data_IF_783079508469
#
_entry.id   IF_783079508469
#
_cell.length_a   1.000
_cell.length_b   1.000
_cell.length_c   1.000
_cell.angle_alpha   90.00
_cell.angle_beta   90.00
_cell.angle_gamma   90.00
#
_symmetry.space_group_name_H-M   'P 1'
#
loop_
_entity.id
_entity.type
_entity.pdbx_description
1 polymer ?
#
# COMPACT_ATOMS: atom_id res chain seq x y z
N UNK A 1 -51.87 12.52 11.57
CA UNK A 1 -50.87 13.61 10.89
C UNK A 1 -49.69 13.21 11.69
N UNK A 2 -48.84 12.42 10.47
CA UNK A 2 -48.05 13.16 9.50
C UNK A 2 -47.22 14.38 9.74
N UNK A 3 -45.56 14.74 9.47
CA UNK A 3 -44.93 14.04 8.82
C UNK A 3 -43.51 13.93 9.52
N UNK A 4 -42.43 13.41 9.41
CA UNK A 4 -41.23 12.88 8.44
C UNK A 4 -40.53 13.81 8.11
N UNK A 5 -39.42 14.12 8.54
CA UNK A 5 -37.72 14.72 7.68
C UNK A 5 -37.06 14.90 8.65
N UNK A 6 -35.78 14.70 9.01
CA UNK A 6 -34.74 13.90 8.07
C UNK A 6 -34.05 15.20 7.60
N UNK A 7 -32.66 15.54 8.96
CA UNK A 7 -31.34 15.80 7.51
C UNK A 7 -30.34 16.40 9.13
N UNK A 8 -29.44 15.26 8.57
CA UNK A 8 -27.86 15.61 8.69
C UNK A 8 -27.24 16.85 9.93
N UNK A 9 -26.53 16.74 10.68
CA UNK A 9 -25.48 18.16 10.53
C UNK A 9 -23.89 17.86 9.46
N UNK A 10 -23.76 19.13 9.35
CA UNK A 10 -22.50 18.78 8.27
C UNK A 10 -21.59 17.96 8.13
N UNK A 11 -20.22 17.42 7.70
CA UNK A 11 -19.16 16.89 7.54
C UNK A 11 -18.49 18.26 7.05
N UNK A 12 -17.23 18.80 8.34
CA UNK A 12 -16.78 19.90 7.61
C UNK A 12 -15.50 19.61 6.62
N UNK A 13 -14.96 20.07 5.90
CA UNK A 13 -13.65 20.00 5.21
C UNK A 13 -12.75 19.15 5.36
N UNK A 14 -12.64 18.34 4.66
CA UNK A 14 -10.76 17.44 5.31
C UNK A 14 -10.10 18.39 4.75
N UNK A 15 -9.41 19.18 5.26
CA UNK A 15 -7.86 19.28 5.37
C UNK A 15 -6.91 18.49 4.56
N UNK A 16 -7.09 19.08 3.56
CA UNK A 16 -5.97 18.29 2.14
C UNK A 16 -4.70 18.63 3.28
N UNK A 17 -4.04 17.09 3.42
CA UNK A 17 -3.01 16.92 4.54
C UNK A 17 -1.78 17.58 3.31
N UNK A 18 -0.86 17.86 3.91
CA UNK A 18 0.39 18.81 2.82
C UNK A 18 1.45 17.69 2.50
N UNK A 19 1.60 17.52 1.41
CA UNK A 19 2.14 16.53 0.32
C UNK A 19 4.28 16.67 1.11
N UNK A 20 4.63 15.25 1.72
CA UNK A 20 6.26 15.69 2.08
C UNK A 20 6.53 16.25 1.31
N UNK A 21 7.86 16.97 1.96
CA UNK A 21 8.26 18.17 1.96
C UNK A 21 9.37 18.27 0.82
N UNK A 22 9.78 16.93 0.49
CA UNK A 22 11.12 16.42 -0.33
C UNK A 22 10.06 15.78 -2.03
N UNK A 23 8.96 16.00 -1.82
CA UNK A 23 8.36 15.76 -3.41
C UNK A 23 7.41 16.94 -3.61
N UNK A 24 7.15 17.84 -2.52
CA UNK A 24 7.14 19.45 -2.98
C UNK A 24 8.16 20.22 -3.74
N UNK A 25 9.35 19.67 -3.25
CA UNK A 25 11.02 20.29 -3.77
C UNK A 25 11.01 19.84 -5.48
N UNK A 26 10.61 18.69 -5.60
CA UNK A 26 10.75 17.91 -6.79
C UNK A 26 9.96 18.42 -7.76
N UNK A 27 8.50 18.84 -7.24
CA UNK A 27 7.35 19.06 -7.81
C UNK A 27 7.80 20.42 -8.41
N UNK A 28 8.17 21.71 -7.68
CA UNK A 28 8.37 23.16 -7.49
C UNK A 28 9.84 23.20 -8.62
N UNK A 29 10.51 22.38 -8.66
CA UNK A 29 11.56 21.96 -9.67
C UNK A 29 11.54 22.15 -11.08
N UNK A 30 10.49 21.43 -11.47
CA UNK A 30 9.93 21.26 -12.90
C UNK A 30 8.49 21.68 -13.46
N UNK A 31 7.95 22.57 -12.04
CA UNK A 31 6.88 23.41 -12.03
C UNK A 31 7.35 25.16 -12.49
N UNK A 32 9.09 24.87 -12.31
CA UNK A 32 9.19 26.74 -12.71
C UNK A 32 9.64 26.25 -14.16
N UNK A 33 9.45 25.79 -14.81
CA UNK A 33 9.53 25.71 -16.11
C UNK A 33 7.95 25.87 -17.17
N UNK A 34 6.97 25.75 -16.54
CA UNK A 34 5.45 25.63 -16.97
C UNK A 34 4.51 26.17 -16.45
N UNK A 35 4.58 27.55 -16.12
CA UNK A 35 3.49 28.55 -15.42
C UNK A 35 2.22 28.41 -15.82
N UNK A 36 1.79 27.41 -16.77
CA UNK A 36 0.30 27.20 -17.14
C UNK A 36 -0.39 26.38 -16.34
N UNK A 37 -1.24 26.68 -15.31
CA UNK A 37 -2.68 25.96 -14.63
C UNK A 37 -3.04 25.04 -16.04
N UNK A 38 -2.52 24.05 -15.40
CA UNK A 38 -3.28 22.33 -16.34
C UNK A 38 -5.00 22.77 -16.31
N UNK A 39 -5.23 22.49 -17.45
CA UNK A 39 -6.24 22.74 -18.44
C UNK A 39 -7.12 22.34 -17.82
N UNK A 40 -7.01 21.08 -17.19
CA UNK A 40 -7.49 20.20 -16.56
C UNK A 40 -8.06 20.94 -15.10
N UNK A 41 -7.52 21.48 -14.39
CA UNK A 41 -7.97 22.14 -12.77
C UNK A 41 -8.95 23.73 -13.35
N UNK A 42 -8.50 23.84 -14.31
CA UNK A 42 -9.35 24.78 -14.86
C UNK A 42 -10.87 24.53 -15.14
N UNK A 43 -10.60 23.41 -16.03
CA UNK A 43 -12.11 22.84 -15.81
C UNK A 43 -12.67 22.07 -15.57
N UNK A 44 -11.91 21.02 -13.59
CA UNK A 44 -12.49 21.20 -12.78
C UNK A 44 -13.06 21.91 -11.82
N UNK A 45 -12.32 23.55 -11.92
CA UNK A 45 -12.97 24.71 -11.24
C UNK A 45 -14.45 25.20 -11.60
N UNK A 46 -14.10 25.10 -13.29
CA UNK A 46 -15.94 25.52 -13.79
C UNK A 46 -16.87 24.89 -13.81
N UNK A 47 -16.35 23.31 -13.68
CA UNK A 47 -17.67 22.51 -13.27
C UNK A 47 -18.25 22.28 -11.49
N UNK A 48 -17.00 22.84 -11.26
CA UNK A 48 -17.55 22.59 -9.33
C UNK A 48 -18.35 24.11 -9.51
N UNK A 49 -18.03 25.23 -9.87
CA UNK A 49 -18.80 26.50 -9.99
C UNK A 49 -20.07 26.19 -11.11
N UNK A 50 -20.14 25.85 -11.86
CA UNK A 50 -21.26 25.39 -12.51
C UNK A 50 -22.40 24.21 -11.60
N UNK A 51 -22.01 23.13 -10.78
CA UNK A 51 -22.45 22.82 -10.23
C UNK A 51 -23.54 23.55 -9.24
N UNK A 52 -22.44 24.57 -8.30
CA UNK A 52 -22.60 25.88 -7.34
C UNK A 52 -24.62 26.36 -7.81
N UNK A 53 -23.94 26.86 -8.94
CA UNK A 53 -25.25 27.56 -9.45
C UNK A 53 -26.34 26.75 -9.87
N UNK A 54 -26.17 25.56 -10.72
CA UNK A 54 -26.89 25.02 -10.81
C UNK A 54 -27.98 24.30 -9.33
N UNK A 55 -27.52 24.50 -8.70
CA UNK A 55 -27.75 24.29 -7.22
C UNK A 55 -28.64 25.32 -6.56
N UNK A 56 -28.37 26.15 -7.00
CA UNK A 56 -29.02 27.59 -6.50
C UNK A 56 -30.57 27.82 -7.30
N UNK A 57 -29.98 27.68 -8.66
CA UNK A 57 -31.16 27.36 -9.76
C UNK A 57 -31.89 26.66 -9.55
N UNK A 58 -32.08 25.35 -8.76
CA UNK A 58 -32.75 23.70 -8.19
C UNK A 58 -33.00 24.44 -6.98
N UNK A 59 -32.79 25.05 -6.66
CA UNK A 59 -33.58 25.56 -4.70
C UNK A 59 -34.40 26.79 -5.21
N UNK A 60 -34.33 27.88 -6.30
CA UNK A 60 -35.05 29.05 -6.90
C UNK A 60 -36.19 27.95 -7.38
N UNK A 61 -36.40 27.67 -8.53
CA UNK A 61 -37.11 26.35 -9.30
C UNK A 61 -38.28 25.88 -7.77
N UNK A 62 -37.56 25.08 -7.12
CA UNK A 62 -38.15 24.71 -5.87
C UNK A 62 -39.06 25.57 -5.38
N UNK A 63 -38.80 26.96 -4.68
CA UNK A 63 -39.17 27.63 -4.34
C UNK A 63 -40.77 28.24 -5.12
N UNK A 64 -40.43 28.45 -6.41
CA UNK A 64 -41.44 28.69 -7.88
C UNK A 64 -42.27 27.51 -7.76
N UNK A 65 -42.33 26.72 -7.78
CA UNK A 65 -42.98 25.70 -8.10
C UNK A 65 -43.03 25.36 -9.56
N UNK A 66 -42.04 25.43 -10.29
CA UNK A 66 -41.18 25.30 -11.27
C UNK A 66 -41.03 23.90 -11.53
N UNK A 67 -41.65 22.91 -12.24
CA UNK A 67 -41.51 21.19 -12.30
C UNK A 67 -40.85 20.99 -13.75
N UNK A 68 -40.67 21.52 -14.39
CA UNK A 68 -40.15 21.70 -15.69
C UNK A 68 -38.28 22.05 -15.36
N UNK A 69 -38.58 22.59 -15.16
CA UNK A 69 -36.77 23.67 -14.21
C UNK A 69 -36.30 22.73 -13.45
N UNK A 70 -37.16 22.08 -12.71
CA UNK A 70 -36.68 21.51 -11.26
C UNK A 70 -35.85 19.72 -12.15
N UNK A 71 -36.73 19.58 -13.32
CA UNK A 71 -36.33 18.63 -13.52
C UNK A 71 -34.68 18.32 -14.63
N UNK A 72 -35.08 19.40 -15.00
CA UNK A 72 -33.59 19.73 -16.56
C UNK A 72 -32.51 20.21 -15.35
N UNK A 73 -32.56 20.57 -14.05
CA UNK A 73 -31.76 21.12 -13.36
C UNK A 73 -31.14 19.79 -12.29
N UNK A 74 -31.71 18.80 -12.32
CA UNK A 74 -31.89 17.86 -11.63
C UNK A 74 -31.04 17.08 -12.37
N UNK A 75 -31.79 16.32 -14.08
CA UNK A 75 -30.68 16.09 -14.76
C UNK A 75 -29.35 16.20 -15.03
N UNK A 76 -29.06 17.93 -15.28
CA UNK A 76 -27.71 18.21 -15.43
C UNK A 76 -26.96 18.46 -14.56
N UNK A 77 -27.49 18.54 -13.13
CA UNK A 77 -26.50 18.02 -11.74
C UNK A 77 -26.06 16.53 -11.60
N UNK A 78 -27.08 15.63 -12.20
CA UNK A 78 -26.59 14.24 -12.07
C UNK A 78 -25.25 13.75 -13.22
N UNK A 79 -25.14 14.74 -14.54
CA UNK A 79 -24.53 14.35 -15.26
C UNK A 79 -23.10 15.13 -15.04
N UNK A 80 -23.04 16.66 -14.57
CA UNK A 80 -22.06 17.36 -13.92
C UNK A 80 -20.89 16.41 -12.87
N UNK A 81 -22.25 15.88 -11.88
CA UNK A 81 -21.71 15.02 -10.60
C UNK A 81 -20.54 13.69 -11.52
N UNK A 82 -21.52 13.22 -12.24
CA UNK A 82 -20.85 12.31 -12.94
C UNK A 82 -19.89 12.28 -13.76
N UNK A 83 -19.02 13.38 -14.16
CA UNK A 83 -18.46 14.12 -15.59
C UNK A 83 -17.24 14.55 -14.17
N UNK A 84 -17.59 15.11 -13.00
CA UNK A 84 -16.53 15.26 -12.12
C UNK A 84 -15.84 13.93 -11.14
N UNK A 85 -16.66 13.09 -10.88
CA UNK A 85 -16.27 11.69 -10.66
C UNK A 85 -15.33 11.33 -11.61
N UNK A 86 -15.64 11.38 -12.82
CA UNK A 86 -14.77 10.66 -13.88
C UNK A 86 -13.94 11.68 -14.00
N UNK A 87 -13.37 13.00 -13.94
CA UNK A 87 -12.21 13.36 -14.57
C UNK A 87 -11.52 13.21 -13.13
N UNK A 88 -12.18 12.89 -11.65
CA UNK A 88 -11.15 12.96 -10.39
C UNK A 88 -10.59 11.41 -10.69
N UNK A 89 -10.80 10.73 -11.15
CA UNK A 89 -10.79 9.41 -11.42
C UNK A 89 -9.55 9.21 -12.41
N UNK A 90 -9.52 9.79 -13.53
CA UNK A 90 -8.59 9.78 -14.26
C UNK A 90 -7.18 11.05 -13.55
N UNK A 91 -7.74 11.75 -12.97
CA UNK A 91 -6.28 12.84 -12.64
C UNK A 91 -5.90 11.75 -11.24
N UNK A 92 -6.44 10.84 -10.83
CA UNK A 92 -6.43 10.30 -9.80
C UNK A 92 -5.14 9.08 -10.44
N UNK A 93 -5.69 8.48 -11.42
CA UNK A 93 -4.72 7.73 -11.87
C UNK A 93 -3.81 8.28 -12.90
N UNK A 94 -3.60 9.14 -13.37
CA UNK A 94 -2.25 10.52 -13.81
C UNK A 94 -1.51 10.44 -12.76
N UNK A 95 -2.07 10.32 -11.51
CA UNK A 95 -0.90 11.31 -10.10
C UNK A 95 -0.36 9.70 -10.17
N UNK A 96 -0.77 8.94 -9.78
CA UNK A 96 -0.27 7.55 -9.53
C UNK A 96 0.80 6.59 -10.45
N UNK A 97 0.64 7.19 -11.80
CA UNK A 97 1.20 6.67 -13.03
C UNK A 97 2.35 7.54 -13.10
N UNK A 98 2.09 9.00 -12.52
CA UNK A 98 3.23 9.66 -12.73
C UNK A 98 4.37 9.32 -11.40
N UNK A 99 3.90 9.18 -10.20
CA UNK A 99 4.26 8.71 -9.23
C UNK A 99 5.22 7.16 -9.13
N UNK A 100 4.92 6.27 -9.90
CA UNK A 100 5.46 5.03 -10.23
C UNK A 100 6.74 5.53 -11.38
N UNK A 101 6.16 6.26 -12.23
CA UNK A 101 7.07 6.19 -13.08
C UNK A 101 8.41 6.70 -12.74
N UNK A 102 8.13 8.06 -11.88
CA UNK A 102 9.36 8.64 -11.06
C UNK A 102 9.91 7.65 -9.93
N UNK A 103 9.14 7.05 -9.51
CA UNK A 103 9.88 6.19 -8.73
C UNK A 103 10.80 4.83 -9.32
N UNK A 104 10.23 4.35 -10.25
CA UNK A 104 11.00 3.29 -11.29
C UNK A 104 12.31 4.48 -12.15
N UNK A 105 12.40 5.28 -11.99
CA UNK A 105 13.66 6.01 -12.45
C UNK A 105 14.40 5.98 -11.65
N UNK A 106 14.37 6.13 -10.52
CA UNK A 106 14.65 6.70 -9.69
C UNK A 106 15.63 5.24 -9.06
N UNK A 107 14.55 3.97 -8.91
CA UNK A 107 15.23 2.94 -8.67
C UNK A 107 16.19 2.21 -9.58
N UNK A 108 15.81 2.67 -11.08
CA UNK A 108 16.95 2.69 -12.28
C UNK A 108 18.24 2.81 -11.94
N UNK A 109 17.99 4.55 -11.30
CA UNK A 109 19.28 4.98 -11.72
C UNK A 109 20.18 4.77 -10.34
N UNK A 110 19.39 4.47 -9.26
CA UNK A 110 20.48 4.14 -7.73
C UNK A 110 20.53 2.33 -8.50
N UNK A 111 20.13 1.42 -9.04
CA UNK A 111 20.18 0.46 -9.10
C UNK A 111 21.52 -0.03 -10.04
N UNK A 112 21.75 1.80 -11.14
CA UNK A 112 22.63 1.53 -12.24
C UNK A 112 23.84 1.79 -11.15
N UNK A 113 23.80 2.59 -10.70
CA UNK A 113 25.09 3.00 -9.61
C UNK A 113 25.54 1.74 -9.21
N UNK A 114 24.18 1.24 -8.62
CA UNK A 114 25.10 0.35 -7.43
C UNK A 114 25.84 -1.65 -8.69
N UNK A 115 25.24 -1.04 -9.48
CA UNK A 115 26.21 -2.18 -10.50
C UNK A 115 27.47 -1.68 -11.44
N UNK A 116 27.39 -0.69 -10.86
CA UNK A 116 28.88 -0.03 -11.86
C UNK A 116 29.76 0.19 -11.35
N UNK A 117 29.80 0.11 -9.89
CA UNK A 117 31.03 -0.03 -8.99
C UNK A 117 31.79 -1.28 -8.42
N UNK A 118 32.45 -1.56 -10.26
CA UNK A 118 33.88 -3.07 -9.99
C UNK A 118 33.42 -3.89 -10.71
N UNK A 119 34.25 -4.70 -11.33
CA UNK A 119 34.04 -6.22 -11.66
C UNK A 119 33.74 -7.37 -10.65
N UNK A 120 32.34 -7.54 -10.76
CA UNK A 120 31.30 -8.49 -10.14
C UNK A 120 30.50 -7.73 -9.23
N UNK A 121 29.43 -7.91 -9.31
CA UNK A 121 28.72 -7.42 -8.62
C UNK A 121 29.07 -7.86 -7.43
N UNK A 122 29.20 -7.21 -6.22
CA UNK A 122 28.90 -7.68 -4.84
C UNK A 122 27.79 -7.23 -4.72
N UNK A 123 26.90 -8.01 -4.77
CA UNK A 123 25.33 -8.00 -4.59
C UNK A 123 25.32 -7.93 -2.87
N UNK A 124 26.03 -8.08 -1.94
CA UNK A 124 27.10 -7.29 -0.99
C UNK A 124 27.17 -6.10 -0.60
N UNK A 125 27.34 -5.54 -1.53
CA UNK A 125 26.83 -3.68 -1.18
C UNK A 125 25.12 -3.52 -1.69
N UNK A 126 24.98 -4.15 -2.33
CA UNK A 126 23.11 -3.76 -2.10
C UNK A 126 23.11 -4.76 -0.45
N UNK A 127 23.24 -3.84 0.30
CA UNK A 127 22.64 -4.10 1.50
C UNK A 127 21.43 -4.63 1.95
N UNK A 128 21.10 -5.73 3.16
CA UNK A 128 20.20 -5.98 3.70
C UNK A 128 19.35 -4.89 3.72
N UNK A 129 18.13 -4.86 2.63
CA UNK A 129 17.56 -3.88 3.29
C UNK A 129 17.00 -2.49 2.05
N UNK A 130 18.33 -2.65 1.03
CA UNK A 130 17.71 -2.10 -0.38
C UNK A 130 16.48 -2.47 -0.89
N UNK A 131 15.56 -1.56 -1.56
CA UNK A 131 15.70 0.17 -1.22
C UNK A 131 14.84 0.66 -0.28
N UNK A 132 14.69 -0.36 0.86
CA UNK A 132 13.71 -0.13 2.07
C UNK A 132 14.27 0.90 2.34
N UNK A 133 15.44 1.19 2.60
CA UNK A 133 16.35 2.56 3.27
C UNK A 133 16.22 3.77 2.67
N UNK A 134 16.16 3.61 0.89
CA UNK A 134 15.75 4.84 0.13
C UNK A 134 14.91 5.44 0.06
N UNK A 135 15.08 6.96 0.30
CA UNK A 135 14.31 7.63 0.62
C UNK A 135 12.96 7.96 -0.48
N UNK A 136 13.39 7.66 -1.74
CA UNK A 136 12.60 7.82 -3.00
C UNK A 136 11.66 6.61 -2.38
N UNK A 137 11.91 5.14 -1.92
CA UNK A 137 10.96 4.35 -1.70
C UNK A 137 10.00 4.42 -0.45
N UNK A 138 10.73 4.58 0.42
CA UNK A 138 9.69 5.07 1.24
C UNK A 138 8.68 6.25 1.11
N UNK A 139 9.19 7.45 0.95
CA UNK A 139 8.21 7.94 -0.41
C UNK A 139 6.97 7.62 -0.66
N UNK A 140 7.45 6.44 -1.63
CA UNK A 140 6.31 6.21 -2.62
C UNK A 140 5.51 5.38 -1.61
N UNK A 141 5.83 4.41 -0.84
CA UNK A 141 5.20 3.55 0.07
C UNK A 141 4.42 4.20 1.07
N UNK A 142 4.48 5.80 1.64
CA UNK A 142 3.81 6.51 2.50
C UNK A 142 2.60 7.10 1.20
N UNK A 143 2.72 7.57 0.01
CA UNK A 143 2.03 7.55 -0.81
C UNK A 143 0.89 6.77 -1.01
N UNK A 144 1.13 5.56 -1.17
CA UNK A 144 0.47 3.86 -1.12
C UNK A 144 -0.62 4.14 -0.33
N UNK A 145 -0.24 4.18 0.82
CA UNK A 145 -1.44 4.29 2.08
C UNK A 145 -2.03 5.75 1.92
N UNK A 146 -1.91 6.84 1.38
CA UNK A 146 -2.70 7.52 0.67
C UNK A 146 -4.01 7.08 -0.11
N UNK A 147 -3.72 6.46 -1.16
CA UNK A 147 -4.54 5.98 -1.98
C UNK A 147 -5.96 5.28 -2.11
N UNK A 148 -6.87 6.37 -2.02
CA UNK A 148 -8.55 5.43 -1.99
C UNK A 148 -8.65 4.08 -2.63
N UNK A 149 -8.88 3.66 -1.20
CA UNK A 149 -9.28 1.69 -1.86
C UNK A 149 -10.19 1.34 -2.73
N UNK A 150 -11.20 2.20 -3.39
CA UNK A 150 -11.33 2.17 -4.72
C UNK A 150 -10.56 1.93 -5.79
N UNK A 151 -9.13 2.20 -5.95
CA UNK A 151 -8.06 2.10 -6.78
C UNK A 151 -6.88 1.32 -6.62
N UNK A 152 -7.30 1.20 -5.35
CA UNK A 152 -6.25 -0.15 -4.77
C UNK A 152 -6.06 -1.19 -5.95
N UNK A 153 -6.73 -1.80 -6.23
CA UNK A 153 -7.08 -2.81 -7.44
C UNK A 153 -6.29 -2.64 -8.65
N UNK A 154 -6.26 -1.58 -8.77
CA UNK A 154 -6.30 -0.73 -10.37
C UNK A 154 -4.28 -0.60 -10.02
N UNK A 155 -3.97 0.01 -9.02
CA UNK A 155 -2.13 -0.16 -8.67
C UNK A 155 -1.64 -1.40 -8.04
N UNK A 156 -2.27 -2.50 -7.72
CA UNK A 156 -1.84 -4.03 -7.41
C UNK A 156 -1.71 -4.44 -8.79
N UNK A 157 -2.75 -4.44 -9.69
CA UNK A 157 -2.48 -5.08 -11.11
C UNK A 157 -1.52 -4.72 -11.57
N UNK A 158 -1.32 -2.91 -11.63
CA UNK A 158 -0.19 -2.48 -12.54
C UNK A 158 1.18 -2.83 -11.88
N UNK A 159 1.02 -2.80 -10.78
CA UNK A 159 2.71 -3.21 -9.98
C UNK A 159 2.88 -4.80 -10.70
N UNK A 160 1.73 -5.81 -10.50
CA UNK A 160 2.32 -7.39 -10.78
C UNK A 160 2.80 -7.06 -11.98
N UNK A 161 1.96 -6.32 -13.32
CA UNK A 161 2.33 -6.53 -14.41
C UNK A 161 3.97 -5.57 -14.86
N UNK A 162 4.47 -5.21 -13.69
CA UNK A 162 5.76 -4.87 -13.59
C UNK A 162 6.89 -5.78 -13.38
N UNK A 163 6.62 -6.83 -12.67
CA UNK A 163 7.28 -7.88 -12.61
C UNK A 163 8.39 -8.58 -13.49
N UNK A 164 9.42 -8.96 -13.10
CA UNK A 164 10.62 -9.38 -14.32
C UNK A 164 10.16 -10.51 -14.66
N UNK A 165 9.66 -11.56 -14.19
CA UNK A 165 9.22 -12.98 -14.77
C UNK A 165 8.41 -13.18 -15.92
N UNK A 166 8.78 -13.86 -16.72
CA UNK A 166 8.40 -14.40 -18.03
C UNK A 166 7.25 -15.61 -17.52
N UNK A 167 6.25 -15.24 -16.69
CA UNK A 167 5.26 -16.02 -16.58
C UNK A 167 4.18 -16.45 -17.74
N UNK A 168 3.81 -17.80 -17.83
CA UNK A 168 3.54 -18.31 -18.88
C UNK A 168 1.85 -17.56 -18.91
N UNK A 169 1.31 -17.39 -20.65
CA UNK A 169 -0.25 -16.41 -20.22
C UNK A 169 -0.07 -15.34 -19.23
N UNK A 170 0.66 -14.96 -19.16
CA UNK A 170 0.68 -13.18 -18.67
C UNK A 170 0.83 -12.44 -19.48
N UNK A 171 -0.46 -11.37 -19.67
CA UNK A 171 0.13 -10.04 -21.30
C UNK A 171 1.53 -9.46 -20.61
N UNK A 172 2.40 -9.31 -21.57
CA UNK A 172 3.78 -8.60 -21.40
C UNK A 172 3.31 -7.47 -20.92
N UNK A 173 3.56 -6.47 -20.19
CA UNK A 173 3.52 -4.70 -20.18
C UNK A 173 4.54 -4.46 -21.06
N UNK A 174 4.06 -3.15 -21.69
CA UNK A 174 5.08 -2.37 -22.44
C UNK A 174 6.11 -1.72 -21.35
N UNK A 175 5.48 -1.43 -20.34
CA UNK A 175 6.12 -0.79 -19.03
C UNK A 175 6.68 -1.89 -17.92
N UNK A 176 6.86 -3.21 -18.38
CA UNK A 176 7.01 -3.98 -17.64
C UNK A 176 8.63 -4.06 -17.66
N UNK A 177 9.39 -5.00 -17.03
CA UNK A 177 11.04 -5.23 -16.44
C UNK A 177 11.78 -4.67 -17.71
N UNK A 178 11.65 -5.37 -18.96
CA UNK A 178 12.25 -4.89 -20.14
C UNK A 178 12.11 -2.92 -20.69
N UNK A 179 11.23 -2.43 -20.15
CA UNK A 179 10.96 -1.08 -20.23
C UNK A 179 12.18 -0.19 -19.03
N UNK A 180 11.96 -1.38 -17.53
CA UNK A 180 12.97 -0.45 -16.66
C UNK A 180 14.28 -0.59 -17.04
N UNK A 181 14.73 -1.75 -17.53
CA UNK A 181 16.06 -2.24 -17.86
C UNK A 181 16.30 -0.85 -19.17
N UNK A 182 15.80 -0.83 -19.92
CA UNK A 182 16.30 0.21 -21.29
C UNK A 182 16.88 1.97 -20.16
N UNK A 183 16.37 2.35 -18.78
CA UNK A 183 16.33 3.31 -18.63
C UNK A 183 17.17 3.18 -17.25
N UNK A 184 17.99 1.93 -17.39
CA UNK A 184 19.28 1.61 -16.22
C UNK A 184 20.64 2.09 -17.38
N UNK A 185 21.33 3.53 -17.21
CA UNK A 185 21.66 4.12 -17.98
C UNK A 185 23.55 3.41 -18.42
N UNK A 186 23.06 1.75 -18.25
CA UNK A 186 24.75 0.88 -17.93
C UNK A 186 24.08 -0.16 -19.01
N UNK A 187 25.47 -0.70 -19.23
CA UNK A 187 24.82 -2.13 -20.31
C UNK A 187 25.07 -3.42 -19.34
N UNK A 188 23.88 -3.78 -18.76
CA UNK A 188 23.91 -4.66 -17.51
C UNK A 188 24.41 -6.00 -18.61
N UNK A 189 25.43 -6.81 -18.33
CA UNK A 189 25.98 -8.18 -18.14
C UNK A 189 25.19 -8.94 -18.34
N UNK A 190 25.20 -10.02 -19.06
CA UNK A 190 23.83 -10.80 -18.96
C UNK A 190 23.73 -11.57 -17.65
N UNK A 191 25.49 -11.71 -17.10
CA UNK A 191 25.69 -12.40 -15.70
C UNK A 191 24.76 -11.54 -14.72
N UNK A 192 24.30 -10.56 -14.74
CA UNK A 192 23.83 -9.40 -13.58
C UNK A 192 22.49 -9.23 -14.24
N UNK A 193 21.95 -9.29 -15.05
CA UNK A 193 20.25 -9.35 -14.95
C UNK A 193 19.61 -9.94 -14.35
N UNK A 194 20.34 -11.26 -13.68
CA UNK A 194 19.24 -11.95 -12.91
C UNK A 194 19.15 -11.38 -11.52
N UNK A 195 20.51 -10.82 -10.58
CA UNK A 195 20.68 -10.50 -9.64
C UNK A 195 19.72 -9.06 -9.58
N UNK A 196 19.84 -8.17 -11.00
CA UNK A 196 18.85 -7.67 -10.61
C UNK A 196 17.25 -7.75 -10.90
N UNK A 197 16.79 -8.62 -11.94
CA UNK A 197 15.68 -9.11 -11.37
C UNK A 197 15.16 -9.12 -10.05
N UNK A 198 15.85 -10.48 -9.10
CA UNK A 198 15.58 -10.38 -7.89
C UNK A 198 15.73 -9.28 -7.05
N UNK A 199 16.36 -8.49 -6.93
CA UNK A 199 16.54 -7.29 -7.01
C UNK A 199 14.95 -6.26 -6.94
N UNK A 200 14.79 -6.22 -8.30
CA UNK A 200 13.31 -5.19 -8.59
C UNK A 200 12.16 -5.79 -8.08
N UNK A 201 12.27 -7.68 -7.94
CA UNK A 201 10.99 -8.63 -7.95
C UNK A 201 11.04 -7.99 -6.11
N UNK A 202 12.10 -7.98 -5.35
CA UNK A 202 12.50 -7.74 -3.92
C UNK A 202 11.85 -6.45 -3.34
N UNK A 203 11.56 -5.42 -4.30
CA UNK A 203 10.79 -3.77 -4.36
C UNK A 203 10.12 -3.72 -4.76
N UNK A 204 9.48 -4.61 -5.79
CA UNK A 204 7.79 -4.31 -6.48
C UNK A 204 6.97 -5.57 -4.96
N UNK A 205 7.53 -6.39 -4.41
CA UNK A 205 6.55 -7.11 -3.80
C UNK A 205 6.74 -6.36 -2.52
N UNK A 206 7.54 -5.25 -1.91
CA UNK A 206 7.35 -4.35 -1.06
C UNK A 206 6.76 -3.40 -1.52
N UNK A 207 5.91 -2.95 -2.23
CA UNK A 207 4.85 -2.59 -2.39
C UNK A 207 3.44 -3.16 -2.78
N UNK A 208 3.63 -4.31 -3.33
CA UNK A 208 2.52 -5.33 -3.52
C UNK A 208 2.16 -5.08 -1.77
N UNK A 209 2.78 -5.56 -0.72
CA UNK A 209 2.73 -5.69 0.47
C UNK A 209 2.25 -4.17 1.00
N UNK A 210 2.32 -3.30 0.95
CA UNK A 210 1.69 -1.84 1.23
C UNK A 210 0.50 -2.17 0.40
N UNK A 211 0.04 -2.41 -0.37
CA UNK A 211 -1.18 -2.37 -1.17
C UNK A 211 -1.81 -3.63 -0.81
N UNK A 212 -1.72 -4.46 -0.25
CA UNK A 212 -2.41 -5.92 -0.04
C UNK A 212 -2.64 -5.69 1.62
N UNK A 213 -1.83 -4.99 2.25
CA UNK A 213 -2.31 -4.58 3.69
C UNK A 213 -3.61 -3.92 3.91
N UNK A 214 -4.14 -3.23 3.08
CA UNK A 214 -5.06 -2.70 3.02
C UNK A 214 -6.25 -3.35 2.48
N UNK A 215 -5.97 -4.65 1.71
CA UNK A 215 -7.52 -5.58 1.73
C UNK A 215 -8.93 -5.56 2.38
N UNK A 216 -9.39 -5.03 2.01
CA UNK A 216 -11.03 -5.11 2.47
C UNK A 216 -11.33 -6.38 2.25
N UNK A 217 -12.38 -7.78 2.52
CA UNK A 217 -13.50 -8.48 1.29
C UNK A 217 -13.84 -7.94 0.50
N UNK A 218 -13.42 -8.16 -0.79
CA UNK A 218 -13.99 -7.94 -1.81
C UNK A 218 -13.55 -6.63 -2.73
N UNK A 219 -12.94 -5.98 -2.80
CA UNK A 219 -12.43 -4.96 -3.12
C UNK A 219 -11.53 -5.22 -4.19
N UNK A 220 -10.25 -6.41 -4.36
CA UNK A 220 -10.07 -6.94 -5.59
C UNK A 220 -10.85 -7.88 -6.93
N UNK A 221 -10.72 -7.17 -7.94
CA UNK A 221 -11.13 -8.60 -8.84
C UNK A 221 -10.52 -9.46 -8.90
N UNK A 222 -11.13 -10.66 -9.26
CA UNK A 222 -11.08 -11.83 -9.68
C UNK A 222 -9.98 -12.03 -10.50
N UNK A 223 -9.69 -11.42 -11.66
CA UNK A 223 -8.56 -11.52 -12.58
C UNK A 223 -7.46 -10.70 -11.92
N UNK A 224 -7.58 -9.54 -10.69
CA UNK A 224 -6.53 -9.54 -9.94
C UNK A 224 -5.85 -10.67 -9.21
N UNK A 225 -6.49 -11.23 -8.46
CA UNK A 225 -6.37 -12.22 -7.69
C UNK A 225 -5.90 -13.61 -8.19
N UNK A 226 -6.27 -13.95 -9.42
CA UNK A 226 -5.46 -14.86 -10.03
C UNK A 226 -4.15 -14.56 -11.12
N UNK A 227 -3.67 -13.33 -11.00
CA UNK A 227 -2.79 -12.94 -11.64
C UNK A 227 -1.37 -13.02 -10.35
N UNK A 228 -1.88 -12.15 -9.26
CA UNK A 228 -1.15 -12.33 -7.88
C UNK A 228 -1.02 -14.17 -7.47
N UNK A 229 -1.80 -14.76 -7.26
CA UNK A 229 -1.91 -15.95 -7.30
C UNK A 229 -0.61 -16.79 -8.14
N UNK A 230 -0.50 -16.60 -9.32
CA UNK A 230 0.40 -17.16 -10.41
C UNK A 230 1.59 -16.33 -10.03
N UNK A 231 1.85 -15.16 -10.23
CA UNK A 231 3.17 -14.54 -9.83
C UNK A 231 3.66 -15.22 -8.19
N UNK A 232 3.10 -15.72 -7.40
CA UNK A 232 3.15 -16.58 -6.08
C UNK A 232 3.60 -17.46 -6.65
N UNK A 233 2.99 -18.35 -6.78
CA UNK A 233 3.07 -20.01 -7.34
C UNK A 233 4.10 -20.04 -7.91
N UNK A 234 4.58 -19.16 -9.17
CA UNK A 234 5.54 -18.88 -9.91
C UNK A 234 7.13 -19.24 -9.25
N UNK A 235 7.03 -18.02 -8.61
CA UNK A 235 8.19 -17.81 -7.37
C UNK A 235 8.14 -18.60 -6.82
N UNK A 236 7.61 -19.37 -6.03
CA UNK A 236 7.62 -20.82 -4.59
C UNK A 236 8.20 -22.07 -5.97
N UNK A 237 7.42 -21.96 -7.10
CA UNK A 237 8.19 -23.29 -8.06
C UNK A 237 9.66 -22.79 -7.91
N UNK A 238 10.14 -22.18 -8.50
CA UNK A 238 11.49 -21.62 -8.89
C UNK A 238 12.26 -21.99 -7.41
N UNK A 239 11.74 -21.33 -6.38
CA UNK A 239 12.80 -22.08 -5.08
C UNK A 239 12.59 -23.14 -4.86
N UNK A 240 11.88 -24.19 -5.14
CA UNK A 240 11.99 -25.42 -5.54
C UNK A 240 12.81 -26.45 -6.31
N UNK A 241 13.28 -25.61 -7.05
CA UNK A 241 13.80 -26.00 -8.37
C UNK A 241 15.17 -25.48 -8.61
N UNK A 242 15.27 -24.11 -8.31
CA UNK A 242 16.72 -23.41 -8.69
C UNK A 242 17.79 -23.35 -7.69
N UNK A 243 18.92 -23.40 -8.28
CA UNK A 243 20.03 -23.41 -7.15
C UNK A 243 20.66 -22.28 -7.16
N UNK A 244 20.21 -21.40 -6.27
CA UNK A 244 21.25 -20.11 -6.14
C UNK A 244 22.57 -20.00 -5.73
N UNK A 245 23.55 -18.93 -6.19
CA UNK A 245 24.36 -18.63 -4.83
C UNK A 245 23.69 -17.80 -3.50
N UNK A 246 24.71 -18.00 -2.63
CA UNK A 246 24.32 -17.69 -1.19
C UNK A 246 24.31 -16.60 -1.15
N UNK A 247 24.66 -15.47 -2.07
CA UNK A 247 23.88 -14.02 -2.18
C UNK A 247 22.46 -13.39 -2.42
N UNK A 248 22.28 -14.46 -3.79
CA UNK A 248 20.94 -14.78 -4.53
C UNK A 248 20.06 -15.26 -3.51
N UNK A 249 20.27 -16.32 -2.96
CA UNK A 249 19.39 -17.48 -1.74
C UNK A 249 18.47 -17.36 -0.70
N UNK A 250 19.50 -15.91 -0.09
CA UNK A 250 19.14 -14.62 0.87
C UNK A 250 18.58 -13.90 0.07
N UNK A 251 18.19 -13.02 -0.93
CA UNK A 251 17.19 -12.78 -1.18
C UNK A 251 16.38 -13.12 -2.01
N UNK A 252 16.26 -14.70 -2.54
CA UNK A 252 15.41 -15.04 -2.95
C UNK A 252 14.61 -15.55 -1.80
N UNK A 253 14.80 -16.04 -0.70
CA UNK A 253 14.40 -16.06 0.75
C UNK A 253 13.49 -15.32 1.21
N UNK A 254 13.84 -13.66 1.20
CA UNK A 254 13.44 -12.61 1.36
C UNK A 254 11.79 -12.84 0.18
N UNK A 255 12.43 -12.82 -0.81
CA UNK A 255 11.05 -12.90 -1.93
C UNK A 255 10.08 -13.90 -1.73
N UNK A 256 10.42 -15.00 -0.93
CA UNK A 256 9.30 -16.01 -1.09
C UNK A 256 8.68 -15.74 0.60
N UNK A 257 9.06 -15.54 1.57
CA UNK A 257 8.43 -14.68 2.97
C UNK A 257 7.75 -13.71 2.53
N UNK A 258 8.23 -12.63 1.42
CA UNK A 258 7.42 -11.48 1.22
C UNK A 258 6.03 -11.91 0.08
N UNK A 259 6.00 -13.26 -0.28
CA UNK A 259 4.89 -13.83 -1.01
C UNK A 259 4.29 -14.78 -0.52
N UNK A 260 4.91 -15.09 1.10
CA UNK A 260 3.74 -16.01 1.83
C UNK A 260 2.75 -14.96 2.79
N UNK A 261 3.64 -13.30 2.94
CA UNK A 261 3.13 -12.80 3.39
C UNK A 261 1.89 -12.05 2.54
N UNK A 262 2.21 -11.77 1.15
CA UNK A 262 0.50 -11.24 0.52
C UNK A 262 -0.10 -12.45 -0.16
N UNK A 263 -0.01 -13.55 0.29
CA UNK A 263 -1.01 -14.50 0.03
C UNK A 263 -1.46 -14.75 0.85
N UNK A 264 -1.18 -14.57 2.54
CA UNK A 264 -2.18 -14.39 3.75
C UNK A 264 -2.68 -13.33 3.62
N UNK A 265 -2.78 -12.12 3.30
CA UNK A 265 -3.30 -11.29 3.16
C UNK A 265 -4.54 -11.59 2.48
N UNK A 266 -4.15 -12.10 1.26
CA UNK A 266 -5.42 -12.56 0.40
C UNK A 266 -6.07 -13.24 1.16
N UNK A 267 -5.70 -14.25 1.51
CA UNK A 267 -6.44 -15.51 1.97
C UNK A 267 -7.75 -15.18 3.21
N UNK A 268 -8.13 -14.24 3.48
CA UNK A 268 -8.85 -13.32 4.39
C UNK A 268 -8.77 -14.32 5.75
N UNK A 269 -8.11 -14.53 6.00
CA UNK A 269 -7.34 -15.03 7.88
C UNK A 269 -7.99 -14.21 8.87
N UNK A 270 -8.88 -14.70 9.53
CA UNK A 270 -9.07 -14.35 10.56
C UNK A 270 -8.27 -13.66 12.04
N UNK A 271 -8.42 -12.44 12.08
CA UNK A 271 -7.62 -11.82 13.45
C UNK A 271 -7.08 -13.26 14.74
N UNK A 272 -8.29 -14.13 14.80
CA UNK A 272 -8.33 -14.44 16.14
C UNK A 272 -7.41 -15.69 15.98
N UNK A 273 -7.32 -16.22 14.66
CA UNK A 273 -6.77 -17.25 14.36
C UNK A 273 -5.17 -16.79 14.35
N UNK A 274 -4.73 -16.07 13.54
CA UNK A 274 -3.27 -15.40 13.65
C UNK A 274 -3.19 -15.58 15.03
N UNK A 275 -3.57 -14.91 16.38
CA UNK A 275 -3.32 -14.03 17.44
C UNK A 275 -3.25 -16.06 18.17
N UNK A 276 -3.47 -17.08 17.72
CA UNK A 276 -3.82 -18.51 18.68
C UNK A 276 -2.33 -18.73 17.85
N UNK A 277 -1.98 -18.47 16.47
CA UNK A 277 -0.73 -18.91 15.82
C UNK A 277 0.52 -18.36 16.60
N UNK A 278 0.64 -17.32 16.86
CA UNK A 278 1.67 -16.29 17.21
C UNK A 278 1.91 -16.65 18.86
N UNK A 279 1.10 -16.97 19.96
CA UNK A 279 1.09 -17.69 21.07
C UNK A 279 1.66 -18.97 20.93
N UNK A 280 0.84 -20.04 20.04
CA UNK A 280 1.70 -21.43 19.85
C UNK A 280 2.71 -21.29 19.51
N UNK A 281 3.23 -20.26 19.16
CA UNK A 281 4.69 -20.26 18.48
C UNK A 281 6.08 -19.55 19.51
N UNK A 282 5.13 -18.59 20.18
CA UNK A 282 5.78 -17.66 21.12
C UNK A 282 5.67 -18.69 22.80
N UNK A 283 4.99 -19.66 22.94
CA UNK A 283 4.99 -20.45 23.89
C UNK A 283 6.44 -20.70 24.70
N UNK A 284 6.53 -20.43 25.95
CA UNK A 284 8.14 -20.87 26.26
C UNK A 284 7.78 -22.29 26.47
N UNK A 285 7.02 -23.22 26.64
CA UNK A 285 7.23 -24.89 26.91
C UNK A 285 7.39 -25.24 25.21
N UNK A 286 7.19 -24.51 24.03
CA UNK A 286 7.47 -25.03 22.66
C UNK A 286 8.82 -24.59 22.27
N UNK A 287 9.96 -25.49 22.17
CA UNK A 287 10.92 -25.01 21.35
C UNK A 287 10.67 -24.82 19.75
N UNK A 288 10.46 -22.82 19.80
CA UNK A 288 10.65 -22.71 18.59
C UNK A 288 11.79 -22.44 18.27
N UNK A 289 11.97 -22.10 16.19
CA UNK A 289 13.53 -22.14 16.41
C UNK A 289 13.34 -20.55 16.36
N UNK A 290 14.74 -19.85 16.28
CA UNK A 290 14.34 -18.10 16.26
C UNK A 290 13.89 -17.99 14.22
N UNK A 291 14.08 -18.41 13.32
CA UNK A 291 13.75 -18.69 11.85
C UNK A 291 11.91 -18.18 12.03
N UNK A 292 11.72 -19.60 12.68
CA UNK A 292 10.27 -20.13 12.90
C UNK A 292 9.70 -18.59 13.56
N UNK A 293 9.96 -18.54 14.84
CA UNK A 293 9.44 -16.89 15.85
C UNK A 293 9.88 -15.73 14.79
N UNK A 294 10.87 -15.60 14.09
CA UNK A 294 10.59 -14.35 13.22
C UNK A 294 9.58 -14.58 12.10
N UNK A 295 9.36 -15.67 11.52
CA UNK A 295 8.37 -16.06 10.36
C UNK A 295 7.04 -15.64 11.14
N UNK A 296 6.75 -16.35 11.92
CA UNK A 296 5.33 -16.18 12.85
C UNK A 296 4.91 -14.71 13.44
N UNK A 297 6.20 -14.07 13.11
CA UNK A 297 5.80 -12.57 14.04
C UNK A 297 5.70 -11.62 12.89
N UNK A 298 5.83 -11.69 11.51
CA UNK A 298 5.49 -11.63 10.71
C UNK A 298 4.07 -11.45 10.17
N UNK A 299 3.18 -12.38 11.00
CA UNK A 299 1.99 -12.40 10.58
C UNK A 299 1.38 -11.54 11.35
N UNK A 300 2.01 -11.12 12.34
CA UNK A 300 1.66 -10.22 13.38
C UNK A 300 0.85 -8.70 12.48
N UNK A 301 1.22 -8.43 11.62
CA UNK A 301 0.68 -7.49 10.38
C UNK A 301 -0.96 -7.80 10.02
N UNK A 302 -1.54 -8.73 10.48
CA UNK A 302 -2.75 -9.64 10.09
C UNK A 302 -4.00 -8.83 11.14
N UNK A 303 -2.82 -8.72 12.52
CA UNK A 303 -3.72 -8.17 13.46
C UNK A 303 -3.93 -6.42 13.73
N UNK A 304 -3.63 -5.98 12.49
CA UNK A 304 -3.16 -4.75 12.43
C UNK A 304 -4.78 -3.79 12.34
N UNK A 305 -5.87 -4.37 12.52
CA UNK A 305 -7.09 -4.01 12.43
C UNK A 305 -7.71 -3.15 14.06
N UNK A 306 -8.24 -1.89 13.59
CA UNK A 306 -8.96 -1.58 15.26
C UNK A 306 -9.74 -2.89 15.78
N UNK A 307 -9.55 -2.96 16.92
CA UNK A 307 -10.32 -4.11 17.53
C UNK A 307 -11.77 -3.73 17.71
N UNK A 308 -12.81 -4.03 17.43
CA UNK A 308 -14.77 -3.81 17.31
C UNK A 308 -14.95 -3.95 18.07
N UNK A 309 -14.24 -5.38 19.40
CA UNK A 309 -15.19 -5.62 20.23
C UNK A 309 -14.14 -5.72 21.46
N UNK A 310 -14.61 -5.78 23.07
CA UNK A 310 -13.21 -5.46 24.25
C UNK A 310 -12.67 -6.93 24.09
N UNK A 311 -12.94 -8.20 23.71
CA UNK A 311 -12.37 -9.68 23.15
C UNK A 311 -11.42 -9.34 22.22
N UNK A 312 -11.46 -8.92 20.94
CA UNK A 312 -10.28 -8.42 20.27
C UNK A 312 -9.30 -7.46 21.49
N UNK A 313 -9.76 -6.40 21.73
CA UNK A 313 -8.82 -5.90 22.70
C UNK A 313 -8.02 -6.60 23.47
N UNK A 314 -8.72 -7.26 24.04
CA UNK A 314 -7.87 -8.04 25.18
C UNK A 314 -6.87 -9.04 24.75
N UNK A 315 -7.40 -9.42 23.39
CA UNK A 315 -6.39 -10.55 22.67
C UNK A 315 -5.60 -10.33 22.33
N UNK A 316 -5.32 -8.31 21.30
CA UNK A 316 -4.18 -7.76 21.21
C UNK A 316 -3.28 -7.32 22.14
N UNK A 317 -3.86 -7.23 23.24
CA UNK A 317 -2.87 -6.80 24.70
C UNK A 317 -2.13 -7.73 25.03
N UNK A 318 -2.72 -9.32 25.08
CA UNK A 318 -2.07 -9.90 25.29
C UNK A 318 -0.65 -10.56 24.98
N UNK A 319 -1.27 -10.38 23.53
CA UNK A 319 0.29 -10.65 22.09
C UNK A 319 1.26 -9.19 22.63
N UNK A 320 0.59 -8.12 23.24
CA UNK A 320 1.53 -6.99 23.11
C UNK A 320 2.52 -7.37 24.27
N UNK A 321 1.48 -8.27 25.75
CA UNK A 321 2.40 -7.98 26.49
C UNK A 321 3.18 -9.47 26.47
N UNK A 322 2.84 -10.65 25.90
CA UNK A 322 3.63 -11.89 25.25
C UNK A 322 4.85 -11.51 24.59
N UNK A 323 4.90 -10.30 23.29
CA UNK A 323 5.99 -10.11 22.83
C UNK A 323 7.14 -9.32 23.32
N UNK A 324 6.25 -8.41 24.42
CA UNK A 324 7.33 -7.80 25.28
C UNK A 324 8.38 -8.84 26.22
N UNK A 325 7.27 -9.57 26.78
CA UNK A 325 7.92 -11.06 27.29
C UNK A 325 9.35 -11.71 26.62
N UNK A 326 8.79 -11.64 25.49
CA UNK A 326 9.82 -12.23 24.05
C UNK A 326 10.96 -11.23 23.69
N UNK A 327 10.77 -10.09 23.68
CA UNK A 327 12.02 -9.21 23.67
C UNK A 327 12.78 -9.43 25.06
N UNK A 328 12.76 -9.43 26.10
CA UNK A 328 13.04 -9.28 27.40
C UNK A 328 14.09 -10.53 27.12
N UNK A 329 13.54 -11.60 27.07
CA UNK A 329 14.51 -13.26 27.54
C UNK A 329 15.03 -13.17 25.84
N UNK A 330 14.52 -12.82 24.90
CA UNK A 330 15.66 -13.09 23.91
C UNK A 330 16.83 -12.39 23.57
N UNK A 331 17.81 -13.64 23.46
CA UNK A 331 19.41 -12.93 23.15
C UNK A 331 20.18 -12.50 21.85
N UNK A 332 18.89 -12.98 20.76
CA UNK A 332 19.38 -13.08 19.27
C UNK A 332 18.36 -11.72 18.46
N UNK A 333 19.83 -10.47 18.34
CA UNK A 333 18.90 -9.34 17.82
C UNK A 333 18.32 -9.76 16.31
N UNK A 334 18.01 -10.87 16.22
CA UNK A 334 16.60 -11.05 14.73
C UNK A 334 15.34 -10.97 15.17
N UNK A 335 15.50 -11.45 16.53
CA UNK A 335 14.48 -11.86 17.40
C UNK A 335 13.82 -10.78 17.83
N UNK A 336 14.42 -10.49 17.99
CA UNK A 336 14.78 -8.52 18.91
C UNK A 336 13.80 -7.75 17.91
N UNK A 337 14.34 -7.46 17.05
CA UNK A 337 13.75 -6.65 15.89
C UNK A 337 12.46 -6.88 15.10
N UNK A 338 12.18 -8.51 14.55
CA UNK A 338 11.08 -8.95 14.37
C UNK A 338 10.05 -8.50 15.63
N UNK A 339 10.08 -8.88 17.14
CA UNK A 339 9.50 -8.44 17.89
C UNK A 339 9.31 -6.78 17.98
N UNK A 340 10.04 -5.81 17.81
CA UNK A 340 10.29 -4.40 17.63
C UNK A 340 8.86 -4.19 16.64
N UNK A 341 9.39 -4.34 15.10
CA UNK A 341 8.57 -4.81 14.11
C UNK A 341 7.07 -4.88 14.52
N UNK A 342 6.61 -6.45 15.00
CA UNK A 342 5.62 -6.79 15.58
C UNK A 342 4.84 -5.98 16.56
N UNK A 343 5.50 -5.16 17.67
CA UNK A 343 4.84 -4.09 18.13
C UNK A 343 4.50 -2.85 18.14
N UNK A 344 5.57 -2.39 16.99
CA UNK A 344 5.14 -1.30 16.00
C UNK A 344 4.02 -1.55 15.46
N UNK A 345 3.75 -2.23 14.86
CA UNK A 345 2.12 -2.80 14.09
C UNK A 345 1.41 -2.85 14.66
N UNK A 346 1.45 -3.44 15.60
CA UNK A 346 0.24 -3.91 17.13
C UNK A 346 -0.23 -2.36 17.49
N UNK A 347 0.91 -1.43 18.02
CA UNK A 347 0.39 -0.07 18.17
C UNK A 347 -0.13 0.38 17.61
N UNK A 348 0.60 0.81 15.90
CA UNK A 348 -0.53 1.26 14.99
C UNK A 348 -1.61 1.33 14.54
N UNK A 349 -2.40 0.03 14.86
CA UNK A 349 -3.80 0.11 14.81
C UNK A 349 -4.30 0.25 16.32
N UNK A 350 -3.88 0.76 17.43
CA UNK A 350 -4.07 1.51 18.57
C UNK A 350 -4.16 2.52 18.99
N UNK A 351 -3.59 3.96 17.25
CA UNK A 351 -3.29 5.37 17.43
C UNK A 351 -4.34 5.52 18.27
N UNK A 352 -4.39 5.68 19.77
CA UNK A 352 -5.34 7.05 19.88
C UNK A 352 -5.25 8.16 19.91
N UNK A 353 -4.39 8.77 19.13
CA UNK A 353 -3.97 10.08 19.06
C UNK A 353 -4.99 10.82 18.32
N UNK A 354 -6.00 10.15 17.24
CA UNK A 354 -7.21 11.57 16.73
C UNK A 354 -8.21 11.67 17.86
N UNK A 355 -8.01 12.88 18.50
CA UNK A 355 -9.33 13.37 19.45
C UNK A 355 -10.61 12.88 18.75
N UNK A 356 -10.33 11.66 19.59
CA UNK A 356 -12.15 11.15 19.41
C UNK A 356 -13.29 11.43 20.64
N UNK A 357 -13.83 12.41 21.13
CA UNK A 357 -14.48 12.35 22.00
C UNK A 357 -15.65 11.37 22.09
N UNK A 358 -15.57 10.63 21.08
CA UNK A 358 -15.89 8.94 21.79
C UNK A 358 -14.83 7.89 21.08
N UNK A 359 -14.32 7.99 22.30
CA UNK A 359 -13.26 6.70 22.43
C UNK A 359 -14.13 5.43 23.14
N UNK A 360 -14.51 4.36 22.87
CA UNK A 360 -15.34 3.15 23.18
C UNK A 360 -15.03 2.80 24.52
N UNK A 361 -15.75 2.48 25.55
CA UNK A 361 -15.67 2.32 26.92
C UNK A 361 -14.42 1.21 27.23
N UNK A 362 -14.56 0.04 26.51
CA UNK A 362 -13.45 -0.67 26.29
C UNK A 362 -11.71 0.35 26.47
N UNK A 363 -11.55 1.22 25.40
CA UNK A 363 -10.17 2.20 25.66
C UNK A 363 -10.12 2.87 26.48
N UNK A 364 -11.09 2.80 27.29
CA UNK A 364 -11.10 3.82 28.92
C UNK A 364 -10.80 3.31 29.65
N UNK A 365 -11.33 1.83 29.61
CA UNK A 365 -11.12 0.83 30.81
C UNK A 365 -9.23 0.02 30.41
N UNK A 366 -8.92 0.46 29.31
CA UNK A 366 -7.48 -0.23 28.89
C UNK A 366 -6.42 0.60 29.07
N UNK A 367 -6.75 2.08 29.03
CA UNK A 367 -5.73 3.46 29.76
C UNK A 367 -6.04 3.10 30.96
N UNK A 368 -6.50 2.54 31.96
CA UNK A 368 -6.38 3.03 33.65
C UNK A 368 -5.56 1.66 34.17
N UNK A 369 -5.66 0.42 33.13
CA UNK A 369 -4.25 -0.72 33.91
C UNK A 369 -3.48 -0.40 33.27
#
# INVERSE_FOLDING_TARGET
MFNQEGLLPGRGAAASAPLPTSLQRQLTADSQKDNATAPDELYIQKLRATLVDLTATRTAAQSANDQPILDQTRAKITLIQQQLVKLDHQLSADVVANCLTVWLDALAAVLGRALSSGPGIKLSTVQTGFPRHEPFHKDFCSLLRLVPENYLDSVLRSLLLLFPLDIPNIPKSPYGAEFFFQKVTLPIKAEVIEGANLILVDCLLDLVMEVTQRLTPGWATLDTLRLLLRHAFFYLRISATKKFTPTEGKIFQQTILKWAIVLGDVAAIECGEVIRKIDDILDPLKRASSEEIVLVLSASRYVSEMPTDARGAAEIIHIILTLTAVFDRSKKDSVRIAVIQALERLCQSLDLTGSNEHAPDWVTALLRE
#
